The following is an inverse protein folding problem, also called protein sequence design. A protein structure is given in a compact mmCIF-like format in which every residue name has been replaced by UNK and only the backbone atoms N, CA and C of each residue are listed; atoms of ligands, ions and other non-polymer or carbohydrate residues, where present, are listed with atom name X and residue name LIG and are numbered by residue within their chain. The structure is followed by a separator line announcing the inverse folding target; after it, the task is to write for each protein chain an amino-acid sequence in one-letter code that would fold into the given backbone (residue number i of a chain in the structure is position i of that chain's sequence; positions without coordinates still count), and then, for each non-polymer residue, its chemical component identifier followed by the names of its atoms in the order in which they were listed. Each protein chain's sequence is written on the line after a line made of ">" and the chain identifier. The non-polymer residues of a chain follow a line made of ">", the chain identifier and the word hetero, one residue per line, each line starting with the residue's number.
data_IF_753380171244
#
_entry.id   IF_753380171244
#
_cell.length_a   1.000
_cell.length_b   1.000
_cell.length_c   1.000
_cell.angle_alpha   90.00
_cell.angle_beta   90.00
_cell.angle_gamma   90.00
#
_symmetry.space_group_name_H-M   'P 1'
#
loop_
_entity.id
_entity.type
_entity.pdbx_description
1 polymer ?
#
# COMPACT_ATOMS: atom_id res chain seq x y z
N UNK A 1 0.36 -14.79 16.01
CA UNK A 1 0.92 -15.13 14.91
C UNK A 1 0.48 -13.79 13.61
N UNK A 2 -0.11 -13.83 13.48
CA UNK A 2 -0.56 -13.12 12.92
C UNK A 2 -0.32 -11.51 12.44
N UNK A 3 0.13 -11.20 13.66
CA UNK A 3 0.49 -9.34 14.05
C UNK A 3 1.59 -9.18 13.53
N UNK A 4 2.42 -9.72 13.27
CA UNK A 4 3.69 -9.11 12.43
C UNK A 4 4.25 -8.96 10.97
N UNK A 5 3.44 -10.40 10.81
CA UNK A 5 3.59 -10.24 8.57
C UNK A 5 2.52 -8.87 8.68
N UNK A 6 1.59 -9.00 8.90
CA UNK A 6 0.71 -7.83 8.93
C UNK A 6 1.21 -6.38 9.24
N UNK A 7 1.95 -6.40 10.17
CA UNK A 7 2.43 -5.05 10.55
C UNK A 7 3.89 -4.57 9.66
N UNK A 8 4.74 -5.58 9.18
CA UNK A 8 5.84 -4.98 8.45
C UNK A 8 4.91 -4.36 7.05
N UNK A 9 3.98 -4.88 6.10
CA UNK A 9 3.23 -4.61 5.34
C UNK A 9 2.56 -3.31 5.80
N UNK A 10 2.06 -2.66 6.95
CA UNK A 10 1.67 -1.37 7.10
C UNK A 10 2.28 -0.59 7.06
N UNK A 11 3.50 -0.39 7.55
CA UNK A 11 4.62 0.31 7.06
C UNK A 11 5.74 0.76 6.75
N UNK A 12 5.63 -0.72 5.80
CA UNK A 12 7.26 -0.49 4.74
C UNK A 12 6.79 -1.21 3.55
N UNK A 13 5.88 0.05 2.61
CA UNK A 13 5.70 0.22 1.02
C UNK A 13 5.85 2.05 1.08
N UNK A 14 6.57 2.57 0.77
CA UNK A 14 6.93 4.18 0.42
C UNK A 14 7.79 4.12 -0.03
N UNK A 15 7.50 5.29 -1.04
CA UNK A 15 9.02 5.47 -2.10
C UNK A 15 9.91 4.75 -2.61
N UNK A 16 9.39 4.14 -3.88
CA UNK A 16 10.24 4.23 -4.89
C UNK A 16 9.92 4.27 -6.65
N UNK A 17 10.43 5.68 -6.90
CA UNK A 17 9.93 5.85 -8.45
C UNK A 17 10.46 5.25 -9.47
N UNK A 18 11.30 3.92 -9.35
CA UNK A 18 11.65 3.24 -10.75
C UNK A 18 10.95 2.13 -10.62
N UNK A 19 10.63 1.51 -11.75
CA UNK A 19 9.65 0.79 -12.36
C UNK A 19 10.94 -0.60 -12.27
N UNK A 20 10.75 -1.78 -12.28
CA UNK A 20 11.70 -3.34 -12.78
C UNK A 20 12.39 -2.56 -14.26
N UNK A 21 13.70 -3.19 -14.27
CA UNK A 21 14.17 -3.16 -15.62
C UNK A 21 13.20 -3.61 -16.75
N UNK A 22 13.35 -2.60 -18.07
CA UNK A 22 12.75 -3.18 -19.11
C UNK A 22 14.16 -4.84 -19.59
N UNK A 23 13.62 -5.70 -19.72
CA UNK A 23 14.72 -6.39 -20.42
C UNK A 23 14.55 -6.07 -21.93
N UNK A 24 15.64 -5.16 -22.38
CA UNK A 24 16.67 -5.18 -23.36
C UNK A 24 17.22 -6.69 -23.68
N UNK A 25 16.78 -7.02 -25.28
CA UNK A 25 17.50 -7.63 -25.99
C UNK A 25 18.25 -6.49 -26.81
N UNK A 26 19.27 -6.90 -26.79
CA UNK A 26 20.58 -6.29 -27.58
C UNK A 26 21.73 -6.95 -27.79
N UNK A 27 22.44 -6.73 -28.77
CA UNK A 27 23.29 -7.35 -29.07
C UNK A 27 24.51 -8.06 -28.31
N UNK A 28 25.15 -9.16 -28.87
CA UNK A 28 26.27 -10.20 -28.23
C UNK A 28 27.65 -9.44 -27.90
N UNK A 29 27.77 -9.30 -26.93
CA UNK A 29 29.21 -8.81 -25.88
C UNK A 29 29.81 -10.07 -25.09
N UNK A 30 30.99 -10.09 -24.85
CA UNK A 30 31.75 -11.42 -24.81
C UNK A 30 31.70 -11.85 -23.43
N UNK A 31 31.00 -12.78 -23.22
CA UNK A 31 30.15 -13.40 -21.85
C UNK A 31 31.07 -13.45 -20.34
N UNK A 32 30.63 -12.37 -19.77
CA UNK A 32 30.99 -11.69 -18.77
C UNK A 32 30.57 -13.44 -17.82
N UNK A 33 32.26 -13.46 -16.57
CA UNK A 33 31.30 -14.69 -16.23
C UNK A 33 30.41 -14.50 -15.31
N UNK A 34 30.06 -15.37 -15.08
CA UNK A 34 28.06 -15.26 -14.37
C UNK A 34 28.74 -15.34 -12.96
N UNK A 35 27.95 -14.99 -12.19
CA UNK A 35 27.76 -14.55 -10.63
C UNK A 35 27.37 -15.51 -10.01
N UNK A 36 27.75 -16.42 -9.51
CA UNK A 36 27.41 -18.15 -8.42
C UNK A 36 26.12 -17.25 -8.08
N UNK A 37 25.61 -16.16 -7.39
CA UNK A 37 24.71 -15.79 -6.73
C UNK A 37 23.58 -15.45 -7.26
N UNK A 38 23.47 -15.30 -8.79
CA UNK A 38 22.66 -15.23 -9.74
C UNK A 38 21.50 -16.36 -10.14
N UNK A 39 20.01 -15.77 -10.47
CA UNK A 39 19.55 -17.02 -10.21
C UNK A 39 18.15 -16.63 -8.99
N UNK A 40 17.49 -18.03 -8.83
CA UNK A 40 16.72 -18.07 -8.00
C UNK A 40 16.51 -18.65 -6.40
N UNK A 41 16.21 -18.00 -5.50
CA UNK A 41 16.35 -18.53 -4.13
C UNK A 41 15.07 -18.64 -3.42
N UNK A 42 14.77 -19.28 -2.61
CA UNK A 42 13.74 -19.71 -1.82
C UNK A 42 14.26 -19.87 -0.28
N UNK A 43 13.47 -19.28 0.47
CA UNK A 43 13.15 -19.77 1.89
C UNK A 43 12.32 -19.07 2.52
N UNK A 44 13.15 -18.95 3.78
CA UNK A 44 12.80 -18.46 5.23
C UNK A 44 13.53 -16.98 5.77
N UNK A 45 12.48 -16.13 6.32
CA UNK A 45 13.27 -15.20 7.21
C UNK A 45 12.64 -15.58 8.54
N UNK A 46 13.08 -15.74 10.16
CA UNK A 46 12.82 -16.10 10.65
C UNK A 46 13.05 -14.76 11.92
N UNK A 47 11.87 -14.27 12.58
CA UNK A 47 11.78 -12.77 13.73
C UNK A 47 11.04 -13.82 14.54
N UNK A 48 11.80 -13.73 16.25
CA UNK A 48 11.11 -13.55 17.16
C UNK A 48 9.68 -15.19 16.90
N UNK A 49 10.52 -16.43 16.39
CA UNK A 49 9.65 -17.44 16.39
C UNK A 49 9.10 -17.68 14.78
N UNK A 50 8.19 -16.43 14.33
CA UNK A 50 7.66 -16.38 13.13
C UNK A 50 8.66 -16.62 11.70
N UNK A 51 8.08 -17.54 11.29
CA UNK A 51 8.50 -17.49 10.03
C UNK A 51 8.34 -17.30 8.64
N UNK A 52 8.67 -16.19 7.99
CA UNK A 52 8.22 -15.58 6.98
C UNK A 52 8.45 -16.39 5.36
N UNK A 53 8.07 -16.69 4.36
CA UNK A 53 8.62 -17.46 2.93
C UNK A 53 8.74 -16.26 2.64
N UNK A 54 10.10 -16.49 2.15
CA UNK A 54 10.98 -15.63 1.01
C UNK A 54 11.52 -15.82 -0.46
N UNK A 55 11.45 -15.28 -1.33
CA UNK A 55 12.10 -15.73 -2.68
C UNK A 55 13.06 -14.61 -3.06
N UNK A 56 14.39 -14.57 -3.23
CA UNK A 56 15.35 -13.94 -4.03
C UNK A 56 15.48 -14.02 -4.77
N UNK A 57 15.27 -13.22 -6.17
CA UNK A 57 16.08 -13.64 -7.91
C UNK A 57 16.74 -12.47 -7.81
N UNK A 58 18.57 -12.74 -7.99
CA UNK A 58 19.45 -11.87 -8.59
C UNK A 58 19.87 -12.36 -10.00
N UNK A 59 19.90 -11.06 -10.33
CA UNK A 59 19.79 -10.76 -12.13
C UNK A 59 21.00 -10.34 -12.06
N UNK A 60 22.18 -10.53 -13.19
CA UNK A 60 23.45 -10.12 -13.51
C UNK A 60 23.21 -9.34 -14.96
N UNK A 61 23.62 -8.29 -14.88
CA UNK A 61 23.48 -8.11 -16.16
C UNK A 61 24.67 -6.98 -16.51
N UNK A 62 25.71 -7.24 -17.63
CA UNK A 62 27.42 -7.71 -17.69
C UNK A 62 28.19 -7.37 -16.13
N UNK A 63 28.37 -6.95 -15.63
CA UNK A 63 28.90 -6.65 -13.88
C UNK A 63 28.16 -6.17 -13.01
N UNK A 64 26.53 -5.36 -13.68
CA UNK A 64 25.63 -5.53 -12.41
C UNK A 64 25.23 -6.27 -12.28
N UNK A 65 24.99 -6.26 -10.64
CA UNK A 65 24.30 -7.37 -9.69
C UNK A 65 22.99 -6.16 -9.59
N UNK A 66 21.37 -7.12 -9.44
CA UNK A 66 20.81 -6.29 -9.20
C UNK A 66 19.81 -7.39 -8.53
N UNK A 67 18.38 -7.26 -8.12
CA UNK A 67 17.41 -8.39 -7.66
C UNK A 67 16.12 -8.15 -7.25
N UNK A 68 15.30 -9.10 -6.78
CA UNK A 68 13.79 -8.54 -5.87
C UNK A 68 13.66 -9.68 -5.03
N UNK A 69 13.13 -9.13 -4.22
CA UNK A 69 12.44 -9.93 -3.09
C UNK A 69 10.95 -9.62 -3.02
N UNK A 70 10.53 -11.20 -3.21
CA UNK A 70 9.08 -11.61 -2.40
C UNK A 70 8.71 -12.17 -1.53
N UNK A 71 7.38 -11.99 -1.27
CA UNK A 71 7.29 -12.61 0.27
C UNK A 71 5.92 -12.48 0.37
N UNK A 72 4.89 -13.61 -0.01
CA UNK A 72 3.23 -14.04 0.27
C UNK A 72 3.59 -12.99 1.85
N UNK A 73 4.13 -13.02 2.95
CA UNK A 73 3.62 -12.99 4.54
C UNK A 73 3.95 -11.30 4.08
N UNK A 74 4.59 -10.91 3.37
CA UNK A 74 5.04 -9.28 3.80
C UNK A 74 4.45 -8.11 2.41
N UNK A 75 3.46 -9.53 1.37
CA UNK A 75 2.08 -9.01 0.66
C UNK A 75 3.36 -7.94 -0.53
N UNK A 76 4.80 -8.72 -0.54
CA UNK A 76 5.72 -8.28 -1.74
C UNK A 76 5.67 -9.84 -2.90
N UNK A 77 5.85 -8.71 -4.21
CA UNK A 77 6.28 -9.44 -5.31
C UNK A 77 6.96 -8.83 -6.20
N UNK A 78 8.14 -9.74 -6.63
CA UNK A 78 9.46 -9.13 -7.09
C UNK A 78 9.70 -7.41 -6.72
N UNK A 79 9.59 -7.26 -5.61
CA UNK A 79 9.72 -5.63 -4.89
C UNK A 79 11.38 -5.59 -5.57
N UNK A 80 12.06 -4.71 -6.29
CA UNK A 80 13.04 -4.03 -6.51
C UNK A 80 14.17 -4.13 -5.52
N UNK A 81 15.42 -4.84 -5.82
CA UNK A 81 16.65 -4.23 -4.17
C UNK A 81 17.07 -3.08 -4.59
N UNK A 82 17.80 -2.75 -3.66
CA UNK A 82 18.69 -1.53 -3.76
C UNK A 82 20.46 -1.84 -3.18
N UNK A 83 21.34 -1.66 -4.29
CA UNK A 83 22.45 -1.96 -3.55
C UNK A 83 23.30 -3.66 -3.60
N UNK A 84 22.51 -3.94 -4.48
CA UNK A 84 22.73 -5.92 -4.43
C UNK A 84 24.18 -6.19 -5.08
N UNK A 85 25.33 -6.34 -3.71
CA UNK A 85 26.77 -6.09 -3.79
C UNK A 85 27.33 -7.37 -3.45
N UNK A 86 28.26 -8.25 -4.11
CA UNK A 86 28.95 -9.36 -3.57
C UNK A 86 30.30 -9.17 -3.46
N UNK A 87 30.87 -9.48 -2.28
CA UNK A 87 32.73 -9.29 -2.29
C UNK A 87 32.74 -10.47 -1.80
N UNK A 88 33.73 -11.98 -2.38
CA UNK A 88 33.88 -12.63 -2.12
C UNK A 88 32.08 -14.12 -1.56
N UNK A 89 32.93 -14.19 -0.40
CA UNK A 89 31.45 -14.86 0.23
C UNK A 89 30.10 -14.37 0.66
N UNK A 90 30.91 -12.70 1.08
CA UNK A 90 29.91 -11.37 1.53
C UNK A 90 28.53 -10.91 0.51
N UNK A 91 27.35 -11.11 1.09
CA UNK A 91 26.47 -10.28 0.28
C UNK A 91 26.04 -9.61 1.09
N UNK A 92 25.57 -7.80 0.44
CA UNK A 92 24.70 -6.66 0.82
C UNK A 92 23.80 -6.92 0.07
N UNK A 93 22.12 -6.59 0.35
CA UNK A 93 21.73 -5.60 -0.47
C UNK A 93 20.23 -4.97 0.67
N UNK A 94 20.08 -3.87 0.12
CA UNK A 94 18.65 -3.18 1.23
C UNK A 94 17.10 -3.23 -0.15
N UNK A 95 15.86 -3.19 1.01
CA UNK A 95 14.87 -2.88 0.21
C UNK A 95 14.95 -1.36 0.05
N UNK A 96 13.94 -0.73 -1.16
CA UNK A 96 13.80 0.60 -1.88
C UNK A 96 12.86 1.07 -0.99
N UNK A 97 12.50 1.25 0.33
CA UNK A 97 11.57 1.97 0.84
C UNK A 97 11.97 2.70 2.01
N UNK A 98 11.36 3.27 2.14
CA UNK A 98 11.74 4.88 3.26
C UNK A 98 12.44 4.35 4.82
N UNK A 99 12.02 2.80 5.31
CA UNK A 99 12.86 2.08 5.80
C UNK A 99 13.04 1.07 5.72
N UNK A 100 13.97 1.25 4.76
CA UNK A 100 14.68 -0.42 3.90
C UNK A 100 15.52 -1.13 5.02
N UNK A 101 14.86 -2.75 4.68
CA UNK A 101 15.26 -4.01 5.45
C UNK A 101 17.10 -3.95 4.42
N UNK A 102 18.16 -3.73 5.57
CA UNK A 102 18.81 -4.09 5.25
C UNK A 102 19.88 -5.63 5.53
N UNK A 103 19.53 -6.16 4.60
CA UNK A 103 20.31 -7.47 4.98
C UNK A 103 22.00 -7.97 4.28
N UNK A 104 22.52 -8.12 5.58
CA UNK A 104 24.00 -8.47 5.62
C UNK A 104 24.02 -9.81 5.93
N UNK A 105 25.28 -10.75 4.53
CA UNK A 105 24.72 -12.35 4.46
C UNK A 105 26.35 -12.83 4.21
N UNK A 106 25.89 -14.31 3.55
CA UNK A 106 26.72 -14.60 2.94
C UNK A 106 26.33 -16.11 2.27
N UNK A 107 27.05 -15.80 0.77
CA UNK A 107 26.42 -16.96 -0.38
C UNK A 107 27.74 -18.19 0.35
N UNK A 108 26.77 -19.62 0.46
CA UNK A 108 28.18 -20.93 0.58
C UNK A 108 27.53 -21.32 -0.16
N UNK A 109 28.05 -22.14 -1.41
CA UNK A 109 27.54 -22.95 -2.23
C UNK A 109 25.80 -22.71 -2.82
N UNK A 110 25.29 -23.44 -1.71
CA UNK A 110 23.71 -22.88 -2.49
C UNK A 110 23.19 -22.98 -1.39
N UNK A 111 23.79 -22.03 -0.53
CA UNK A 111 22.76 -21.52 0.44
C UNK A 111 23.21 -19.94 0.67
N UNK A 112 22.07 -19.26 1.03
CA UNK A 112 22.47 -17.86 1.75
C UNK A 112 21.99 -17.27 3.14
N UNK A 113 22.61 -17.43 3.97
CA UNK A 113 21.97 -16.76 5.41
C UNK A 113 22.64 -15.30 5.80
N UNK A 114 22.16 -15.01 6.48
CA UNK A 114 22.48 -13.52 6.94
C UNK A 114 21.13 -13.22 7.64
N UNK A 115 21.28 -11.73 8.22
CA UNK A 115 20.27 -11.56 9.25
C UNK A 115 20.04 -9.79 8.05
N UNK A 116 18.83 -9.00 8.54
CA UNK A 116 18.69 -7.50 8.23
C UNK A 116 18.06 -7.49 9.72
N UNK A 117 18.44 -5.85 10.19
CA UNK A 117 17.76 -5.57 11.22
C UNK A 117 16.38 -4.40 10.91
N UNK A 118 15.51 -5.66 11.82
CA UNK A 118 13.96 -4.97 11.62
C UNK A 118 14.16 -3.66 11.95
N UNK A 119 14.03 -2.03 11.36
CA UNK A 119 13.73 -1.05 11.68
C UNK A 119 12.74 -0.74 12.82
N UNK A 120 12.89 0.08 13.42
CA UNK A 120 12.09 0.04 14.99
C UNK A 120 11.06 0.83 13.94
N UNK A 121 9.49 0.30 14.38
CA UNK A 121 8.56 0.95 14.10
C UNK A 121 7.21 1.13 15.24
N UNK A 122 6.79 2.47 15.34
CA UNK A 122 6.08 2.60 16.41
C UNK A 122 5.18 1.90 15.99
N UNK A 123 4.34 1.33 17.57
CA UNK A 123 2.87 0.23 17.47
C UNK A 123 3.33 -1.16 16.49
N UNK A 124 4.26 -1.45 15.93
CA UNK A 124 4.15 -2.75 15.51
C UNK A 124 5.30 -3.32 16.28
N UNK A 125 6.76 -2.97 16.55
CA UNK A 125 7.68 -3.80 17.37
C UNK A 125 7.57 -2.83 18.47
N UNK A 126 7.54 -2.88 19.60
CA UNK A 126 8.27 -2.39 21.19
C UNK A 126 9.40 -2.60 20.86
N UNK A 127 10.67 -1.55 20.79
CA UNK A 127 11.57 -1.57 21.25
C UNK A 127 11.90 -2.54 21.78
N UNK A 128 12.46 -3.84 21.99
CA UNK A 128 13.08 -4.52 23.01
C UNK A 128 14.31 -3.54 23.49
N UNK A 129 14.62 -3.03 24.60
CA UNK A 129 15.99 -2.55 24.63
C UNK A 129 16.97 -3.54 25.01
N UNK A 130 16.80 -4.55 24.72
CA UNK A 130 18.12 -5.46 25.34
C UNK A 130 18.00 -6.52 24.42
N UNK A 131 17.26 -6.58 22.67
CA UNK A 131 17.79 -7.10 20.84
C UNK A 131 17.28 -5.93 20.35
N UNK A 132 18.05 -5.48 19.77
CA UNK A 132 17.64 -4.79 18.29
C UNK A 132 16.68 -5.92 17.49
N UNK A 133 15.49 -5.93 17.30
CA UNK A 133 15.00 -7.14 16.73
C UNK A 133 15.74 -7.45 14.87
N UNK A 134 16.09 -8.73 14.43
CA UNK A 134 16.67 -8.96 13.38
C UNK A 134 15.97 -10.16 13.02
N UNK A 135 15.68 -9.96 11.77
CA UNK A 135 15.42 -11.18 10.40
C UNK A 135 16.40 -11.88 10.71
N UNK A 136 16.27 -12.99 10.73
CA UNK A 136 17.29 -14.09 9.93
C UNK A 136 16.95 -15.36 9.05
N UNK A 137 17.51 -14.41 7.86
CA UNK A 137 17.35 -15.55 6.51
C UNK A 137 18.54 -16.87 6.56
N UNK A 138 17.51 -17.66 5.94
CA UNK A 138 17.92 -18.59 5.45
C UNK A 138 17.56 -19.15 4.01
N UNK A 139 17.71 -19.28 3.06
CA UNK A 139 17.45 -19.28 1.08
C UNK A 139 18.27 -20.52 1.17
N UNK A 140 17.84 -21.25 0.13
CA UNK A 140 18.08 -22.27 -0.45
C UNK A 140 18.24 -21.81 -2.08
N UNK A 141 19.22 -22.28 -3.16
CA UNK A 141 19.17 -22.17 -4.19
C UNK A 141 17.60 -22.54 -4.70
N UNK A 142 17.00 -22.31 -6.25
CA UNK A 142 15.48 -22.65 -6.20
C UNK A 142 15.65 -22.71 -7.97
N UNK A 143 15.06 -23.66 -8.29
CA UNK A 143 14.46 -23.59 -9.70
C UNK A 143 13.81 -22.48 -10.48
N UNK A 144 13.90 -21.57 -11.56
CA UNK A 144 12.72 -20.53 -11.62
C UNK A 144 11.27 -20.77 -11.69
N UNK A 145 10.54 -19.78 -11.22
CA UNK A 145 9.07 -19.98 -10.92
C UNK A 145 8.54 -20.30 -12.31
N UNK A 146 7.54 -21.04 -12.35
CA UNK A 146 6.84 -21.31 -13.90
C UNK A 146 6.02 -20.29 -14.28
N UNK A 147 5.93 -20.48 -15.67
CA UNK A 147 5.36 -19.50 -16.54
C UNK A 147 3.66 -18.73 -15.83
N UNK A 148 3.52 -17.67 -15.99
CA UNK A 148 2.35 -17.22 -15.00
C UNK A 148 0.99 -17.67 -15.88
N UNK A 149 0.22 -17.39 -15.26
CA UNK A 149 -1.10 -18.29 -15.60
C UNK A 149 -2.09 -17.02 -15.99
N UNK A 150 -0.83 -15.89 -16.13
CA UNK A 150 -1.45 -14.80 -16.57
C UNK A 150 -0.70 -13.44 -17.45
N UNK A 151 -0.93 -13.29 -18.56
CA UNK A 151 -0.43 -11.97 -19.54
C UNK A 151 -0.57 -10.55 -18.74
N UNK A 152 0.45 -9.59 -18.80
CA UNK A 152 0.20 -8.51 -18.13
C UNK A 152 0.64 -7.31 -19.85
N UNK A 153 -0.51 -5.90 -19.69
CA UNK A 153 -0.45 -5.28 -20.57
C UNK A 153 -0.29 -3.68 -20.23
N UNK A 154 0.47 -2.86 -20.69
CA UNK A 154 0.54 -1.69 -19.77
C UNK A 154 -0.67 -0.72 -20.81
N UNK A 155 -1.55 0.13 -20.31
CA UNK A 155 -2.54 1.27 -21.01
C UNK A 155 -2.31 2.66 -20.33
N UNK A 156 -2.92 3.17 -21.26
CA UNK A 156 -2.74 4.77 -21.03
C UNK A 156 -4.26 5.42 -20.91
N UNK A 157 -4.89 5.95 -20.27
CA UNK A 157 -6.34 6.56 -20.14
C UNK A 157 -6.92 7.91 -19.88
N UNK A 158 -7.97 8.81 -20.17
CA UNK A 158 -7.56 10.25 -19.36
C UNK A 158 -8.71 10.10 -18.66
N UNK A 159 -7.97 10.66 -17.42
CA UNK A 159 -9.37 11.69 -16.65
C UNK A 159 -9.28 12.58 -16.43
N UNK A 160 -10.58 13.50 -16.82
CA UNK A 160 -10.41 15.02 -17.15
C UNK A 160 -9.52 15.68 -17.86
N UNK A 161 -8.78 16.43 -17.02
CA UNK A 161 -7.25 16.77 -17.41
C UNK A 161 -5.87 15.73 -16.91
N UNK A 162 -5.95 15.15 -16.67
CA UNK A 162 -5.06 13.96 -16.42
C UNK A 162 -5.13 12.74 -17.40
N UNK A 163 -3.69 12.17 -18.10
CA UNK A 163 -3.53 11.10 -18.41
C UNK A 163 -2.72 10.18 -17.20
N UNK A 164 -3.89 9.38 -17.13
CA UNK A 164 -2.91 7.69 -16.49
C UNK A 164 -2.66 6.60 -16.75
N UNK A 165 -1.61 6.30 -16.45
CA UNK A 165 -0.77 4.64 -16.88
C UNK A 165 -1.48 3.40 -15.64
N UNK A 166 -1.62 2.65 -16.62
CA UNK A 166 -2.00 1.42 -15.85
C UNK A 166 -0.99 0.12 -16.36
N UNK A 167 -1.71 -0.97 -15.58
CA UNK A 167 -1.23 -2.19 -16.04
C UNK A 167 -1.87 -3.36 -15.76
N UNK A 168 -2.43 -3.50 -17.32
CA UNK A 168 -3.53 -5.00 -16.94
C UNK A 168 -2.92 -6.04 -17.09
N UNK A 169 -3.80 -7.15 -16.00
CA UNK A 169 -3.54 -8.66 -15.80
C UNK A 169 -4.24 -9.38 -15.61
N UNK A 170 -3.97 -9.83 -17.49
CA UNK A 170 -4.92 -10.66 -18.03
C UNK A 170 -5.33 -12.43 -18.13
N UNK A 171 -5.54 -13.28 -16.96
CA UNK A 171 -5.86 -14.49 -16.93
C UNK A 171 -6.02 -14.98 -18.38
N UNK A 172 -5.09 -16.31 -18.95
CA UNK A 172 -5.64 -16.86 -19.69
C UNK A 172 -6.65 -17.51 -19.88
N UNK A 173 -7.29 -17.38 -21.67
CA UNK A 173 -8.63 -17.71 -21.54
C UNK A 173 -8.90 -19.06 -21.71
N UNK A 174 -9.86 -19.60 -20.27
CA UNK A 174 -9.95 -21.02 -20.44
C UNK A 174 -11.60 -21.04 -21.23
N UNK A 175 -12.45 -20.26 -21.00
CA UNK A 175 -13.38 -19.85 -21.97
C UNK A 175 -14.40 -18.66 -21.59
N UNK A 176 -13.83 -17.14 -22.75
CA UNK A 176 -14.14 -16.30 -22.71
C UNK A 176 -14.28 -14.99 -21.69
N UNK A 177 -14.28 -13.95 -22.05
CA UNK A 177 -14.21 -13.00 -21.05
C UNK A 177 -14.50 -12.80 -19.28
N UNK A 178 -13.56 -12.49 -18.98
CA UNK A 178 -13.25 -12.62 -17.79
C UNK A 178 -14.23 -11.44 -16.81
N UNK A 179 -14.59 -11.83 -15.18
CA UNK A 179 -14.82 -10.77 -14.31
C UNK A 179 -13.53 -9.76 -14.06
N UNK A 180 -13.66 -8.74 -13.85
CA UNK A 180 -12.86 -7.91 -13.71
C UNK A 180 -12.88 -7.27 -12.48
N UNK A 181 -11.43 -6.49 -11.79
CA UNK A 181 -11.64 -5.95 -10.40
C UNK A 181 -9.83 -5.01 -10.90
N UNK A 182 -10.34 -3.24 -10.31
CA UNK A 182 -9.47 -2.58 -10.04
C UNK A 182 -9.40 -2.12 -8.56
N UNK A 183 -7.61 -2.08 -8.76
CA UNK A 183 -7.11 -1.94 -7.67
C UNK A 183 -7.30 -0.25 -7.30
N UNK A 184 -7.74 0.28 -6.42
CA UNK A 184 -7.30 1.39 -5.85
C UNK A 184 -6.71 1.57 -4.76
N UNK A 185 -5.65 2.21 -4.74
CA UNK A 185 -5.01 2.52 -3.64
C UNK A 185 -4.69 3.51 -2.30
N UNK A 186 -3.79 2.75 -1.33
CA UNK A 186 -4.00 3.41 -0.01
C UNK A 186 -3.46 4.82 -0.34
N UNK A 187 -3.33 5.83 0.51
CA UNK A 187 -3.15 7.58 1.29
C UNK A 187 -1.77 7.67 0.60
N UNK A 188 -0.60 6.64 0.78
CA UNK A 188 0.63 6.85 0.39
C UNK A 188 1.34 7.20 -0.89
N UNK A 189 2.29 7.54 -1.67
CA UNK A 189 2.42 7.52 -2.78
C UNK A 189 2.75 6.72 -3.52
N UNK A 190 2.28 5.40 -3.33
CA UNK A 190 2.87 4.02 -3.81
C UNK A 190 2.57 4.44 -5.11
N UNK A 191 3.44 3.12 -6.04
CA UNK A 191 3.33 3.15 -7.58
C UNK A 191 2.40 1.94 -7.43
N UNK A 192 1.52 1.63 -8.83
CA UNK A 192 0.86 0.36 -9.21
C UNK A 192 1.97 -0.53 -9.13
N UNK A 193 3.19 -1.07 -9.06
CA UNK A 193 3.88 -1.85 -9.05
C UNK A 193 3.89 -2.36 -7.86
N UNK A 194 3.64 -1.59 -6.54
CA UNK A 194 3.55 -1.99 -5.07
C UNK A 194 2.49 -2.90 -5.00
N UNK A 195 1.38 -2.40 -5.77
CA UNK A 195 0.28 -3.36 -5.70
C UNK A 195 0.06 -4.71 -6.38
N UNK A 196 1.44 -5.06 -6.80
CA UNK A 196 1.63 -5.73 -7.80
C UNK A 196 1.34 -7.73 -7.53
N UNK A 197 1.49 -7.70 -5.71
CA UNK A 197 1.37 -9.09 -4.99
C UNK A 197 -0.30 -9.12 -4.98
N UNK A 198 -1.40 -8.32 -4.85
CA UNK A 198 -2.54 -8.21 -5.18
C UNK A 198 -2.99 -8.76 -6.88
N UNK A 199 -2.32 -7.89 -7.31
CA UNK A 199 -2.74 -7.90 -8.97
C UNK A 199 -2.51 -9.51 -9.67
N UNK A 200 -1.50 -9.97 -8.90
CA UNK A 200 -0.76 -11.60 -9.15
C UNK A 200 -2.18 -12.39 -8.58
N UNK A 201 -2.17 -11.87 -7.18
CA UNK A 201 -3.51 -12.72 -6.41
C UNK A 201 -4.94 -12.97 -7.20
N UNK A 202 -5.13 -11.73 -7.49
CA UNK A 202 -6.45 -11.54 -7.95
C UNK A 202 -6.44 -12.19 -9.79
N UNK A 203 -5.36 -12.28 -10.55
CA UNK A 203 -5.35 -12.83 -12.00
C UNK A 203 -4.91 -14.20 -12.23
N UNK A 204 -4.23 -14.71 -10.52
CA UNK A 204 -4.24 -16.14 -10.73
C UNK A 204 -5.10 -16.78 -9.83
N UNK A 205 -6.48 -16.07 -9.41
CA UNK A 205 -7.72 -16.42 -8.94
C UNK A 205 -8.85 -16.29 -10.43
N UNK A 206 -8.29 -15.60 -11.26
CA UNK A 206 -8.50 -15.67 -12.75
C UNK A 206 -9.43 -14.61 -12.89
N UNK A 207 -9.54 -13.68 -12.42
CA UNK A 207 -9.75 -11.95 -12.97
C UNK A 207 -9.04 -11.06 -13.13
N UNK A 208 -9.27 -10.50 -14.60
CA UNK A 208 -8.76 -9.59 -15.21
C UNK A 208 -8.64 -7.97 -14.37
N UNK A 209 -7.43 -7.85 -13.99
CA UNK A 209 -7.27 -6.42 -13.02
C UNK A 209 -6.59 -5.27 -13.71
N UNK A 210 -6.68 -4.70 -13.07
CA UNK A 210 -6.48 -2.96 -13.33
C UNK A 210 -5.71 -2.66 -12.00
N UNK A 211 -4.57 -2.32 -12.49
CA UNK A 211 -3.60 -1.55 -11.52
C UNK A 211 -2.98 -0.14 -11.53
N UNK A 212 -2.80 1.17 -11.29
CA UNK A 212 -2.61 2.32 -11.93
C UNK A 212 -1.97 3.43 -11.41
N UNK A 213 -1.29 4.23 -11.52
CA UNK A 213 -0.40 4.81 -11.00
C UNK A 213 -1.51 6.08 -10.58
N UNK A 214 -1.65 6.46 -9.52
CA UNK A 214 -2.81 7.81 -8.89
C UNK A 214 -2.22 9.31 -9.34
N UNK A 215 -3.21 10.13 -10.12
CA UNK A 215 -2.72 11.16 -10.82
C UNK A 215 -1.42 11.84 -10.05
N UNK A 216 -0.80 12.48 -10.77
CA UNK A 216 0.36 12.95 -10.39
C UNK A 216 1.81 12.35 -9.39
N UNK A 217 1.37 10.67 -10.19
CA UNK A 217 2.53 10.01 -9.58
C UNK A 217 2.63 8.93 -10.62
N UNK A 218 4.14 8.49 -10.36
CA UNK A 218 4.47 7.37 -11.64
C UNK A 218 4.40 8.02 -12.75
N UNK A 219 4.18 7.40 -13.73
CA UNK A 219 3.81 7.57 -15.10
C UNK A 219 3.10 8.05 -15.14
N UNK A 220 1.69 8.28 -14.29
CA UNK A 220 0.59 9.42 -14.60
C UNK A 220 1.10 11.01 -14.27
N UNK A 221 0.01 11.83 -15.73
CA UNK A 221 0.50 12.93 -15.11
C UNK A 221 -0.63 13.84 -14.10
N UNK A 222 -0.29 14.97 -13.63
CA UNK A 222 -1.64 15.65 -12.73
C UNK A 222 -0.54 16.19 -11.38
N UNK A 223 -1.49 16.15 -10.40
CA UNK A 223 -0.81 16.55 -9.01
C UNK A 223 -1.75 15.88 -8.24
N UNK A 224 -0.95 15.06 -7.02
CA UNK A 224 -2.07 14.23 -6.15
C UNK A 224 -2.21 14.99 -5.25
N UNK A 225 -1.15 15.72 -4.56
CA UNK A 225 -1.52 16.29 -3.44
C UNK A 225 -2.58 18.13 -3.77
N UNK A 226 -2.74 18.38 -4.64
CA UNK A 226 -3.80 18.90 -4.95
C UNK A 226 -4.95 18.42 -5.47
N UNK A 227 -4.97 17.10 -5.49
CA UNK A 227 -6.08 16.51 -6.01
C UNK A 227 -7.43 16.25 -4.77
N UNK A 228 -8.46 16.89 -5.38
CA UNK A 228 -9.80 16.07 -4.13
C UNK A 228 -9.90 15.01 -3.97
N UNK A 229 -10.70 14.27 -3.12
CA UNK A 229 -11.80 12.96 -3.33
C UNK A 229 -12.60 12.65 -4.48
N UNK A 230 -13.04 13.79 -5.14
CA UNK A 230 -13.59 13.70 -6.24
C UNK A 230 -13.14 13.69 -7.64
N UNK A 231 -11.65 13.72 -7.48
CA UNK A 231 -10.89 13.49 -8.76
C UNK A 231 -10.20 12.23 -8.48
N UNK A 232 -10.02 11.87 -7.44
CA UNK A 232 -9.64 10.33 -7.00
C UNK A 232 -10.47 9.62 -7.20
N UNK A 233 -11.74 9.80 -7.05
CA UNK A 233 -12.97 8.73 -7.26
C UNK A 233 -12.89 8.96 -8.84
N UNK A 234 -12.98 10.06 -9.31
CA UNK A 234 -12.95 10.57 -10.81
C UNK A 234 -11.64 9.43 -11.69
N UNK A 235 -10.70 9.24 -11.07
CA UNK A 235 -9.26 8.37 -11.64
C UNK A 235 -9.89 7.05 -11.52
N UNK A 236 -10.31 6.93 -10.54
CA UNK A 236 -11.05 5.48 -10.59
C UNK A 236 -12.01 5.07 -10.90
N UNK A 237 -12.84 5.34 -11.24
CA UNK A 237 -13.96 5.38 -12.34
C UNK A 237 -13.23 5.21 -13.57
N UNK A 238 -12.38 6.34 -14.38
CA UNK A 238 -11.62 6.32 -15.64
C UNK A 238 -11.29 4.88 -15.76
N UNK A 239 -10.18 4.44 -14.54
CA UNK A 239 -9.88 3.02 -14.26
C UNK A 239 -10.22 2.06 -14.93
N UNK A 240 -11.98 1.74 -13.73
CA UNK A 240 -13.15 0.63 -13.66
C UNK A 240 -13.45 0.89 -15.87
N UNK A 241 -13.58 1.84 -16.13
CA UNK A 241 -14.00 1.84 -17.87
C UNK A 241 -12.93 1.47 -19.00
N UNK A 242 -11.53 1.95 -18.53
CA UNK A 242 -10.75 1.36 -19.18
C UNK A 242 -10.24 -0.47 -18.73
N UNK A 243 -10.49 -0.64 -17.96
CA UNK A 243 -10.90 -2.26 -17.80
C UNK A 243 -11.99 -2.93 -18.45
N UNK A 244 -13.46 -2.25 -18.30
CA UNK A 244 -14.08 -2.64 -19.08
C UNK A 244 -14.53 -2.58 -20.41
N UNK A 245 -13.65 -1.96 -20.90
CA UNK A 245 -13.28 -1.66 -22.46
C UNK A 245 -12.32 -2.54 -23.28
N UNK A 246 -12.28 -3.63 -22.45
CA UNK A 246 -11.39 -4.57 -22.86
C UNK A 246 -12.14 -5.90 -23.17
N UNK A 247 -11.71 -6.68 -24.38
CA UNK A 247 -12.27 -7.87 -25.26
C UNK A 247 -12.18 -8.76 -23.98
N UNK A 248 -11.06 -8.85 -23.42
CA UNK A 248 -11.13 -10.18 -22.32
C UNK A 248 -12.00 -10.13 -20.79
N UNK A 249 -12.47 -8.74 -20.80
CA UNK A 249 -13.06 -8.56 -19.39
C UNK A 249 -15.12 -8.41 -20.01
N UNK A 250 -15.11 -9.07 -18.90
CA UNK A 250 -17.22 -9.01 -18.91
C UNK A 250 -17.26 -7.86 -18.23
N UNK A 251 -17.58 -6.96 -19.59
CA UNK A 251 -18.07 -5.72 -18.38
C UNK A 251 -19.38 -5.46 -17.91
N UNK A 252 -19.99 -6.65 -17.70
CA UNK A 252 -21.16 -7.06 -16.75
C UNK A 252 -20.68 -7.31 -15.29
N UNK A 253 -19.18 -7.81 -15.49
CA UNK A 253 -18.69 -8.11 -13.79
C UNK A 253 -17.37 -7.67 -13.39
N UNK A 254 -17.42 -6.32 -13.44
CA UNK A 254 -16.26 -5.22 -12.88
C UNK A 254 -16.89 -5.10 -11.28
N UNK A 255 -15.73 -4.88 -10.47
CA UNK A 255 -15.82 -4.51 -9.19
C UNK A 255 -14.40 -3.81 -8.93
N UNK A 256 -13.94 -3.02 -7.54
CA UNK A 256 -13.37 -2.56 -7.07
C UNK A 256 -12.88 -3.18 -5.75
N UNK A 257 -11.50 -3.18 -5.71
CA UNK A 257 -10.82 -3.29 -4.66
C UNK A 257 -10.03 -2.48 -4.04
N UNK A 258 -10.66 -2.20 -3.14
CA UNK A 258 -9.87 -0.40 -2.33
C UNK A 258 -8.97 -0.56 -1.11
N UNK A 259 -7.86 -0.10 -0.62
CA UNK A 259 -7.02 -0.61 0.76
C UNK A 259 -7.47 1.50 0.96
N UNK A 260 -7.64 1.22 2.38
CA UNK A 260 -8.13 2.42 3.35
C UNK A 260 -9.01 3.80 2.26
N UNK A 261 -7.38 4.77 1.75
CA UNK A 261 -8.21 5.75 0.65
C UNK A 261 -8.77 5.39 -0.04
N UNK A 262 -8.44 4.02 -0.59
CA UNK A 262 -9.20 3.47 -2.05
C UNK A 262 -9.84 2.92 -1.91
N UNK A 263 -10.44 2.75 -0.24
CA UNK A 263 -11.48 1.97 0.28
C UNK A 263 -12.74 3.47 0.45
N UNK A 264 -12.14 4.06 0.99
CA UNK A 264 -12.76 5.38 1.61
C UNK A 264 -13.24 5.91 0.17
N UNK A 265 -13.00 6.09 -0.91
CA UNK A 265 -13.70 6.67 -2.31
C UNK A 265 -14.12 5.97 -3.10
N UNK A 266 -14.74 4.49 -2.79
CA UNK A 266 -15.10 3.49 -3.46
C UNK A 266 -16.62 3.99 -3.74
N UNK A 267 -17.47 4.08 -2.37
CA UNK A 267 -18.84 4.70 -2.98
C UNK A 267 -18.99 5.68 -3.82
N UNK A 268 -17.80 6.63 -4.07
CA UNK A 268 -17.81 7.60 -5.05
C UNK A 268 -17.88 7.16 -6.42
N UNK A 269 -16.95 6.17 -6.65
CA UNK A 269 -16.86 5.44 -7.55
C UNK A 269 -18.24 4.47 -8.02
N UNK A 270 -18.91 3.96 -7.35
CA UNK A 270 -19.97 3.29 -7.75
C UNK A 270 -20.80 4.38 -8.02
N UNK A 271 -21.03 5.66 -7.42
CA UNK A 271 -22.01 6.82 -7.95
C UNK A 271 -22.10 7.03 -9.16
N UNK A 272 -20.42 6.79 -9.18
CA UNK A 272 -20.25 7.47 -11.19
C UNK A 272 -20.44 6.53 -11.76
N UNK A 273 -19.86 4.96 -11.58
CA UNK A 273 -20.05 3.45 -12.60
C UNK A 273 -21.18 3.00 -12.51
N UNK A 274 -22.72 3.31 -12.89
CA UNK A 274 -23.94 2.97 -12.40
C UNK A 274 -23.52 0.81 -12.97
N UNK A 275 -22.85 0.64 -13.62
CA UNK A 275 -22.26 -1.02 -13.95
C UNK A 275 -21.52 -1.76 -12.95
N UNK A 276 -21.29 -0.97 -12.00
CA UNK A 276 -20.26 -1.53 -11.06
C UNK A 276 -20.75 -2.36 -10.59
N UNK A 277 -20.27 -3.94 -10.10
CA UNK A 277 -20.72 -4.67 -9.56
C UNK A 277 -20.90 -5.67 -8.07
N UNK A 278 -19.62 -4.95 -7.85
CA UNK A 278 -19.38 -5.13 -6.11
C UNK A 278 -17.86 -4.40 -5.85
N UNK A 279 -17.75 -3.93 -4.34
CA UNK A 279 -16.68 -3.37 -3.74
C UNK A 279 -16.14 -4.49 -2.70
N UNK A 280 -14.97 -4.69 -2.97
CA UNK A 280 -14.09 -5.09 -1.80
C UNK A 280 -13.30 -4.04 -1.00
N UNK A 281 -14.02 -3.62 0.63
CA UNK A 281 -12.91 -2.50 1.03
C UNK A 281 -12.64 -2.89 2.59
N UNK A 282 -11.29 -2.81 2.57
CA UNK A 282 -9.76 -3.04 3.20
C UNK A 282 -9.77 -1.71 4.02
N UNK A 283 -9.75 -2.01 5.53
CA UNK A 283 -9.39 -0.76 6.90
C UNK A 283 -10.40 0.32 5.80
N UNK A 284 -11.60 0.17 5.32
CA UNK A 284 -12.09 1.73 5.15
C UNK A 284 -12.57 2.20 6.13
N UNK A 285 -12.44 4.28 6.48
CA UNK A 285 -13.20 4.77 7.03
C UNK A 285 -14.91 4.73 6.52
N UNK A 286 -15.43 4.47 7.77
CA UNK A 286 -16.84 4.76 7.56
C UNK A 286 -16.83 5.47 8.71
N UNK A 287 -16.28 6.21 9.02
CA UNK A 287 -16.66 7.70 9.65
C UNK A 287 -15.56 8.44 9.51
N UNK A 288 -15.86 10.67 9.58
CA UNK A 288 -15.10 11.31 9.36
C UNK A 288 -13.38 11.13 9.63
N UNK A 289 -12.76 11.01 8.03
CA UNK A 289 -11.33 10.61 8.69
C UNK A 289 -10.55 11.40 9.57
N UNK A 290 -10.93 12.73 9.73
CA UNK A 290 -10.56 13.12 10.90
C UNK A 290 -10.15 12.41 12.79
N UNK A 291 -11.56 11.70 12.34
CA UNK A 291 -12.18 11.07 13.75
C UNK A 291 -10.96 10.04 13.93
N UNK A 292 -10.83 9.47 12.63
CA UNK A 292 -9.96 8.42 12.43
C UNK A 292 -8.62 8.80 12.89
N UNK A 293 -7.58 9.89 12.62
CA UNK A 293 -6.48 10.60 13.02
C UNK A 293 -6.40 10.74 14.23
N UNK A 294 -7.41 11.25 15.26
CA UNK A 294 -7.40 11.13 16.45
C UNK A 294 -7.37 9.75 17.39
N UNK A 295 -8.19 8.85 16.76
CA UNK A 295 -8.44 7.89 17.37
C UNK A 295 -7.03 6.89 17.20
N UNK A 296 -6.49 7.54 15.84
CA UNK A 296 -4.71 6.78 16.03
C UNK A 296 -4.02 7.35 16.46
N UNK A 297 -3.92 8.72 17.05
CA UNK A 297 -3.24 9.24 17.96
C UNK A 297 -3.51 8.83 19.33
N UNK A 298 -4.86 8.49 19.56
CA UNK A 298 -5.05 8.01 21.20
C UNK A 298 -4.21 6.70 21.54
N UNK A 299 -4.06 5.91 20.48
CA UNK A 299 -3.78 4.17 20.19
C UNK A 299 -1.96 4.33 20.31
N UNK A 300 -1.49 5.55 19.25
CA UNK A 300 -0.20 5.58 19.02
C UNK A 300 0.08 6.44 20.30
N UNK A 301 0.28 7.14 21.25
CA UNK A 301 0.47 7.73 22.21
C UNK A 301 0.05 6.48 23.40
N UNK A 302 -0.69 6.16 23.24
CA UNK A 302 -1.05 4.97 24.60
C UNK A 302 -0.11 3.99 24.81
N UNK A 303 0.20 3.56 23.65
CA UNK A 303 1.07 2.42 23.24
C UNK A 303 2.82 2.76 23.12
N UNK A 304 3.02 3.93 23.27
CA UNK A 304 4.06 4.69 23.21
C UNK A 304 4.47 5.01 24.99
N UNK A 305 3.66 4.89 26.01
CA UNK A 305 3.52 4.77 27.02
C UNK A 305 3.42 6.04 27.91
N UNK A 306 3.02 7.34 26.90
CA UNK A 306 2.24 8.77 27.05
C UNK A 306 0.90 8.55 28.60
N UNK A 307 1.63 9.74 29.13
CA UNK A 307 0.48 9.62 30.13
C UNK A 307 -1.10 10.19 29.34
N UNK A 308 -2.25 9.56 30.45
CA UNK A 308 -3.43 9.98 29.91
C UNK A 308 -3.50 11.30 29.47
N UNK A 309 -3.11 12.06 30.16
CA UNK A 309 -3.24 13.76 30.14
C UNK A 309 -2.78 13.85 28.61
N UNK A 310 -1.29 13.28 28.32
CA UNK A 310 -0.71 13.89 27.07
C UNK A 310 -1.80 13.19 25.89
N UNK A 311 -2.21 12.04 25.90
CA UNK A 311 -3.12 11.70 25.21
C UNK A 311 -4.56 12.38 25.10
N UNK A 312 -4.71 12.65 26.03
CA UNK A 312 -6.31 13.37 26.04
C UNK A 312 -5.69 15.02 25.51
N UNK A 313 -5.24 15.45 25.60
CA UNK A 313 -4.50 17.07 24.83
C UNK A 313 -4.47 16.86 23.40
N UNK A 314 -3.54 15.82 23.00
CA UNK A 314 -2.96 15.74 21.35
C UNK A 314 -4.55 15.40 20.79
N UNK A 315 -5.55 14.31 21.67
CA UNK A 315 -6.60 13.73 20.88
C UNK A 315 -7.51 15.32 21.02
N UNK A 316 -7.54 15.90 21.87
CA UNK A 316 -8.65 17.59 21.73
C UNK A 316 -8.17 18.03 20.77
N UNK A 317 -6.86 18.84 20.60
CA UNK A 317 -6.34 19.23 19.76
C UNK A 317 -6.30 19.02 18.05
N UNK A 318 -5.93 17.23 17.96
CA UNK A 318 -6.30 17.25 16.34
C UNK A 318 -8.10 17.54 16.35
N UNK A 319 -8.56 17.24 17.11
CA UNK A 319 -10.17 17.29 17.40
C UNK A 319 -10.54 19.23 17.20
N UNK A 320 -10.31 20.15 17.70
CA UNK A 320 -10.52 21.22 17.41
C UNK A 320 -9.37 22.10 16.22
N UNK A 321 -8.75 21.35 15.35
CA UNK A 321 -8.20 21.39 14.21
C UNK A 321 -8.70 21.06 13.09
N UNK A 322 -9.93 20.14 13.24
CA UNK A 322 -10.88 19.27 12.58
C UNK A 322 -11.96 20.46 12.33
N UNK A 323 -12.48 21.09 13.74
CA UNK A 323 -13.40 22.44 14.14
C UNK A 323 -13.01 23.37 13.12
N UNK A 324 -11.74 23.53 13.27
CA UNK A 324 -11.09 24.55 12.61
C UNK A 324 -10.84 24.36 10.95
N UNK A 325 -10.73 23.36 10.71
CA UNK A 325 -11.36 22.95 9.23
C UNK A 325 -12.53 23.22 8.60
N UNK A 326 -13.24 22.95 9.34
CA UNK A 326 -14.56 22.47 9.15
C UNK A 326 -15.05 24.57 9.00
N UNK A 327 -14.81 25.20 9.70
CA UNK A 327 -14.65 26.54 10.02
C UNK A 327 -14.48 27.30 8.88
N UNK A 328 -13.00 26.93 8.45
CA UNK A 328 -12.13 27.87 7.96
C UNK A 328 -12.34 29.03 8.51
N UNK A 329 -11.20 28.96 10.03
CA UNK A 329 -11.09 29.97 11.27
C UNK A 329 -10.33 30.69 10.92
N UNK A 330 -9.61 31.36 11.83
CA UNK A 330 -8.55 32.55 11.11
C UNK A 330 -7.60 31.86 11.75
N UNK A 331 -6.22 31.87 10.98
CA UNK A 331 -4.79 31.02 10.50
C UNK A 331 -3.96 31.46 12.28
N UNK A 332 -4.62 32.75 12.37
CA UNK A 332 -3.96 33.02 13.96
C UNK A 332 -4.56 31.91 15.30
N UNK A 333 -5.83 31.49 14.82
CA UNK A 333 -6.67 30.81 15.85
C UNK A 333 -6.06 29.04 15.63
N UNK A 334 -5.05 28.80 14.55
CA UNK A 334 -4.50 27.72 14.13
C UNK A 334 -3.51 27.94 14.34
N UNK A 335 -2.58 28.79 14.57
CA UNK A 335 -1.50 29.29 14.84
C UNK A 335 -1.41 28.39 16.69
N UNK A 336 -2.14 29.17 17.31
CA UNK A 336 -2.01 29.24 18.63
C UNK A 336 -2.63 27.96 19.09
N UNK A 337 -3.23 27.39 18.33
CA UNK A 337 -3.38 25.38 18.38
C UNK A 337 -2.35 24.84 18.58
N UNK A 338 -1.53 25.00 17.14
CA UNK A 338 -0.45 24.50 17.03
C UNK A 338 0.87 24.55 18.08
N UNK A 339 0.61 26.11 18.43
CA UNK A 339 1.50 26.21 19.55
C UNK A 339 1.53 25.21 20.93
N UNK A 340 0.23 25.13 21.52
CA UNK A 340 -0.03 24.38 21.95
C UNK A 340 0.64 22.50 22.60
N UNK A 341 0.54 22.16 21.04
CA UNK A 341 1.23 21.31 21.03
C UNK A 341 2.91 21.56 20.99
N UNK A 342 3.75 22.66 20.47
CA UNK A 342 5.05 23.03 20.41
C UNK A 342 6.39 22.58 22.04
N UNK A 343 7.20 21.80 21.48
CA UNK A 343 8.01 21.74 21.97
C UNK A 343 7.28 20.49 23.30
N UNK A 344 6.65 20.25 23.28
CA UNK A 344 5.57 18.79 23.93
C UNK A 344 6.24 17.82 23.65
N UNK A 345 6.17 16.84 24.90
CA UNK A 345 7.13 15.09 24.28
C UNK A 345 6.45 13.93 23.44
N UNK A 346 4.48 14.51 23.52
CA UNK A 346 3.59 13.77 22.39
C UNK A 346 3.56 14.64 20.84
N UNK A 347 4.17 15.26 21.02
CA UNK A 347 3.70 16.14 19.20
C UNK A 347 4.58 15.59 18.22
N UNK A 348 6.27 14.74 18.81
CA UNK A 348 6.78 14.01 17.65
C UNK A 348 5.85 12.63 17.40
N UNK A 349 4.89 12.23 18.09
CA UNK A 349 4.49 10.99 18.35
C UNK A 349 2.83 11.12 17.69
N UNK A 350 2.31 12.25 17.71
CA UNK A 350 1.00 12.49 17.08
C UNK A 350 1.12 12.63 15.51
N UNK A 351 -0.30 12.45 14.75
CA UNK A 351 -0.47 13.10 13.20
C UNK A 351 -0.17 14.53 13.60
N UNK A 352 -0.09 15.27 14.34
CA UNK A 352 -0.36 16.69 14.33
C UNK A 352 0.60 17.11 13.86
N UNK A 353 0.13 18.38 12.50
CA UNK A 353 1.45 19.05 12.07
C UNK A 353 2.03 19.61 12.67
N UNK A 354 3.63 20.29 12.45
CA UNK A 354 4.05 21.37 13.09
C UNK A 354 3.66 22.75 12.09
N UNK A 355 3.18 22.63 10.96
CA UNK A 355 2.48 23.71 10.42
C UNK A 355 1.50 22.78 9.01
N UNK A 356 0.54 23.66 9.01
CA UNK A 356 -0.44 22.92 7.98
C UNK A 356 0.20 24.19 6.75
N UNK A 357 -0.01 22.83 5.58
CA UNK A 357 0.86 23.60 4.33
C UNK A 357 -0.04 24.83 3.07
N UNK A 358 0.36 25.35 2.74
CA UNK A 358 -0.76 26.51 2.21
C UNK A 358 -1.47 25.68 0.69
N UNK A 359 -1.66 26.67 -0.03
CA UNK A 359 -2.40 26.57 -1.10
C UNK A 359 -3.31 25.51 -1.60
N UNK A 360 -3.04 25.21 -2.79
CA UNK A 360 -3.20 23.92 -3.71
C UNK A 360 -3.22 22.67 -2.53
N UNK A 361 -2.45 22.41 -1.94
CA UNK A 361 -2.26 21.25 -0.95
C UNK A 361 -2.73 20.99 0.01
N UNK A 362 -3.74 22.13 1.23
CA UNK A 362 -4.02 22.67 1.94
C UNK A 362 -6.15 22.40 1.33
N UNK A 363 -6.44 22.82 0.30
CA UNK A 363 -7.29 22.45 -0.36
C UNK A 363 -7.22 20.85 -1.17
N UNK A 364 -6.50 20.05 -0.95
CA UNK A 364 -6.41 18.76 -1.30
C UNK A 364 -6.93 17.93 -0.37
N UNK A 365 -7.05 16.33 -0.75
CA UNK A 365 -7.70 15.09 -0.17
C UNK A 365 -7.72 15.14 0.85
N UNK A 366 -6.54 15.47 1.14
CA UNK A 366 -6.09 15.07 2.95
C UNK A 366 -6.25 16.17 3.77
N UNK A 367 -6.23 17.51 3.58
CA UNK A 367 -6.77 18.25 4.32
C UNK A 367 -7.83 18.52 4.52
N UNK A 368 -8.00 18.98 3.06
CA UNK A 368 -10.05 19.04 2.91
C UNK A 368 -10.93 17.99 3.53
N UNK A 369 -10.28 16.78 3.07
CA UNK A 369 -10.64 15.61 3.15
C UNK A 369 -10.73 15.03 4.63
N UNK A 370 -10.21 15.32 5.56
CA UNK A 370 -10.35 15.49 7.28
C UNK A 370 -11.51 15.71 7.45
N UNK A 371 -12.31 16.52 6.77
CA UNK A 371 -13.47 17.23 7.22
C UNK A 371 -15.13 16.45 6.96
N UNK A 372 -14.37 15.15 6.13
CA UNK A 372 -15.81 14.96 5.12
C UNK A 372 -16.16 13.14 5.91
N UNK A 373 -17.33 12.96 6.28
CA UNK A 373 -18.50 12.08 6.89
C UNK A 373 -18.63 10.81 5.07
N UNK A 374 -17.66 9.98 5.63
CA UNK A 374 -18.29 8.73 4.23
C UNK A 374 -19.92 8.06 4.23
N UNK A 375 -19.98 8.26 5.40
CA UNK A 375 -21.20 7.50 6.10
C UNK A 375 -22.84 8.08 5.08
N UNK A 376 -22.49 8.87 4.63
CA UNK A 376 -24.16 9.01 3.46
C UNK A 376 -23.42 8.41 2.07
N UNK A 377 -22.17 8.50 1.85
CA UNK A 377 -21.53 7.58 0.37
C UNK A 377 -22.32 6.15 0.38
N UNK A 378 -21.97 5.67 2.06
CA UNK A 378 -22.29 4.38 2.24
C UNK A 378 -23.01 3.98 2.27
N UNK A 379 -24.22 4.61 2.89
CA UNK A 379 -25.63 4.39 2.29
C UNK A 379 -26.19 4.54 0.72
N UNK A 380 -25.57 5.48 0.18
CA UNK A 380 -26.19 4.91 -0.90
C UNK A 380 -25.74 3.52 -2.04
N UNK A 381 -24.78 3.18 -1.06
CA UNK A 381 -24.31 2.35 -2.35
C UNK A 381 -25.58 0.46 -2.28
N UNK A 382 -25.79 0.73 -3.54
CA UNK A 382 -26.37 -0.85 -3.76
C UNK A 382 -26.02 -1.94 -4.16
N UNK A 383 -24.23 -1.72 -4.68
CA UNK A 383 -24.32 -3.03 -4.83
C UNK A 383 -23.41 -4.05 -3.89
N UNK A 384 -23.17 -5.22 -4.12
CA UNK A 384 -22.61 -6.22 -3.05
C UNK A 384 -21.19 -5.31 -2.11
N UNK A 385 -21.14 -5.11 -0.79
CA UNK A 385 -19.75 -4.87 -0.24
C UNK A 385 -19.38 -5.70 0.44
N UNK A 386 -17.91 -6.29 0.33
CA UNK A 386 -16.94 -7.37 1.35
C UNK A 386 -16.48 -5.87 1.94
N UNK A 387 -16.37 -5.89 3.42
CA UNK A 387 -15.69 -5.03 4.10
C UNK A 387 -14.79 -6.06 5.05
N UNK A 388 -13.46 -5.76 5.01
CA UNK A 388 -12.56 -6.11 5.63
C UNK A 388 -11.80 -5.31 6.46
N UNK A 389 -11.74 -5.92 8.03
CA UNK A 389 -11.38 -4.81 8.55
C UNK A 389 -10.16 -5.96 10.05
N UNK A 390 -8.97 -5.50 10.28
CA UNK A 390 -8.26 -6.26 10.74
C UNK A 390 -8.87 -5.93 12.61
N UNK A 391 -8.45 -7.44 13.04
CA UNK A 391 -8.44 -7.78 14.63
C UNK A 391 -8.14 -6.73 15.30
N UNK A 392 -6.83 -6.15 14.48
CA UNK A 392 -6.15 -5.06 15.98
C UNK A 392 -5.76 -3.79 14.71
N UNK A 393 -6.73 -3.79 13.94
CA UNK A 393 -6.69 -2.08 13.20
C UNK A 393 -6.72 -0.97 14.23
N UNK A 394 -5.35 -0.46 14.58
CA UNK A 394 -5.48 0.70 15.04
C UNK A 394 -5.47 1.78 14.55
N UNK A 395 -5.91 2.00 13.34
CA UNK A 395 -5.93 3.00 12.16
C UNK A 395 -7.18 3.35 11.85
N UNK A 396 -8.05 2.89 12.26
CA UNK A 396 -9.49 2.67 12.49
C UNK A 396 -10.26 2.05 13.07
N UNK A 397 -11.46 3.18 13.88
CA UNK A 397 -12.03 1.98 14.97
C UNK A 397 -12.89 1.43 14.35
N UNK A 398 -13.05 0.06 15.07
CA UNK A 398 -13.80 -0.98 14.41
C UNK A 398 -15.40 -0.91 14.18
N UNK A 399 -15.56 -0.23 15.01
CA UNK A 399 -17.76 0.28 14.85
C UNK A 399 -17.58 1.89 13.52
N UNK A 400 -16.30 1.79 12.85
CA UNK A 400 -16.79 2.65 12.13
C UNK A 400 -17.07 1.72 10.32
N UNK A 401 -17.04 0.54 10.80
CA UNK A 401 -17.05 -0.41 9.13
C UNK A 401 -18.43 0.23 8.74
N UNK A 402 -18.48 0.54 7.55
CA UNK A 402 -19.49 0.95 6.65
C UNK A 402 -21.17 0.33 7.04
N UNK A 403 -21.53 0.97 7.02
CA UNK A 403 -23.29 0.22 7.27
C UNK A 403 -23.96 0.69 6.21
N UNK A 404 -23.80 -0.19 5.16
CA UNK A 404 -24.44 -0.61 3.95
C UNK A 404 -25.65 -0.59 3.55
N UNK A 405 -27.05 0.23 4.19
CA UNK A 405 -28.31 -0.01 4.27
C UNK A 405 -28.68 -0.50 2.74
N UNK A 406 -28.93 -1.83 2.81
CA UNK A 406 -29.96 -2.56 1.78
C UNK A 406 -29.47 -3.23 1.02
N UNK A 407 -29.86 -4.47 0.87
CA UNK A 407 -29.24 -5.19 0.26
C UNK A 407 -28.83 -6.65 1.29
N UNK A 408 -29.89 -7.81 0.75
CA UNK A 408 -30.24 -9.30 1.22
C UNK A 408 -28.76 -9.84 0.78
N UNK A 409 -27.49 -9.67 1.42
CA UNK A 409 -26.42 -10.57 1.61
C UNK A 409 -24.87 -9.80 2.13
N UNK A 410 -25.33 -8.59 2.85
CA UNK A 410 -23.89 -7.61 3.38
C UNK A 410 -23.61 -8.50 4.28
N UNK A 411 -22.68 -9.62 4.61
CA UNK A 411 -22.03 -9.93 5.34
C UNK A 411 -20.98 -9.40 6.11
N UNK A 412 -20.68 -8.52 6.51
CA UNK A 412 -19.33 -7.56 7.26
C UNK A 412 -18.87 -9.14 8.23
N UNK A 413 -17.86 -9.36 7.15
CA UNK A 413 -17.22 -10.74 7.94
C UNK A 413 -15.78 -10.01 8.26
N UNK A 414 -15.90 -10.27 9.87
CA UNK A 414 -15.09 -10.40 10.71
C UNK A 414 -14.22 -11.47 10.78
N UNK A 415 -13.35 -11.59 9.97
CA UNK A 415 -12.11 -12.90 9.84
C UNK A 415 -11.29 -12.51 10.71
N UNK A 416 -10.60 -13.29 12.06
CA UNK A 416 -9.94 -12.65 13.14
C UNK A 416 -8.39 -13.47 12.51
#
# INVERSE_FOLDING_TARGET
>A
MPRIAFALCLVGVSLSSAGPPRLRQGDARPATVRDPIAGWWRGHAVFRDASLELAVHFIQEDTKLEGTLSSPDMMLLEEPLDGVQRQGQNLHFATRDERPLRFDGALDGDSIRGSALVPAVPGVVRPDPAASPTLRFALRRAAPPGALPYSTRDVSFPSGHARLVGTLYLPAPVSGPRAGIALLQGSSSNLRHEYRFFADLFARAGLAVMAFDKRGKGESSGDYGAATYDDLARDAAAAVECLRSQREVDSLRVGVWGLSQGAFIAPLVAARVPSLRFIVAVSAPGMPVGECAAFQDSVRLTSAGFDVADVLRAVSLDRRMLEWLRAKGDERELGALLAEADGTPWQRASSLPARLPSGPVLEGWYWRGRTLDPAPWWRAVRVPVLAIYGAADELCPRMSAPNASGGRSGRVAFET
#
